data_IF_880947979791
#
_entry.id   IF_880947979791
#
_cell.length_a   1.000
_cell.length_b   1.000
_cell.length_c   1.000
_cell.angle_alpha   90.00
_cell.angle_beta   90.00
_cell.angle_gamma   90.00
#
_symmetry.space_group_name_H-M   'P 1'
#
loop_
_entity.id
_entity.type
_entity.pdbx_description
1 polymer ?
#
# COMPACT_ATOMS: atom_id res chain seq x y z
N UNK A 1 -8.71 19.87 -2.96
CA UNK A 1 -8.22 21.06 -1.76
C UNK A 1 -9.19 20.56 -0.62
N UNK A 2 -10.66 20.65 -0.73
CA UNK A 2 -11.49 20.73 0.80
C UNK A 2 -11.43 19.21 1.39
N UNK A 3 -11.43 18.47 0.61
CA UNK A 3 -11.10 17.10 1.50
C UNK A 3 -10.14 16.87 2.73
N UNK A 4 -8.99 17.20 1.47
CA UNK A 4 -8.17 17.89 1.99
C UNK A 4 -7.73 18.08 3.45
N UNK A 5 -8.50 19.78 3.42
CA UNK A 5 -8.74 20.25 4.44
C UNK A 5 -9.48 19.95 6.02
N UNK A 6 -11.18 18.94 5.15
CA UNK A 6 -11.37 17.95 6.56
C UNK A 6 -10.61 16.73 6.91
N UNK A 7 -10.15 15.96 5.63
CA UNK A 7 -9.68 15.33 6.61
C UNK A 7 -7.85 14.89 7.13
N UNK A 8 -7.28 16.33 6.96
CA UNK A 8 -5.73 16.38 7.28
C UNK A 8 -5.80 17.73 8.39
N UNK A 9 -6.11 18.62 7.67
CA UNK A 9 -6.23 19.72 8.79
C UNK A 9 -6.97 19.94 9.72
N UNK A 10 -8.26 20.09 9.38
CA UNK A 10 -9.27 19.84 10.77
C UNK A 10 -9.34 18.43 11.54
N UNK A 11 -9.14 17.40 10.59
CA UNK A 11 -8.68 16.22 11.61
C UNK A 11 -7.46 16.39 12.47
N UNK A 12 -6.26 16.50 11.89
CA UNK A 12 -5.38 16.71 12.68
C UNK A 12 -5.54 17.48 13.58
N UNK A 13 -6.13 19.46 14.20
CA UNK A 13 -5.82 20.24 14.70
C UNK A 13 -7.28 19.92 15.70
N UNK A 14 -7.99 18.98 15.81
CA UNK A 14 -9.25 18.53 16.94
C UNK A 14 -8.74 17.14 17.69
N UNK A 15 -7.28 16.56 17.02
CA UNK A 15 -6.90 15.46 17.58
C UNK A 15 -5.90 16.72 18.97
N UNK A 16 -4.78 17.38 18.17
CA UNK A 16 -4.14 18.08 19.25
C UNK A 16 -4.57 19.39 20.03
N UNK A 17 -5.78 19.41 20.13
CA UNK A 17 -6.93 20.58 21.34
C UNK A 17 -6.79 19.64 22.62
N UNK A 18 -6.11 20.22 23.53
CA UNK A 18 -5.54 20.10 24.75
C UNK A 18 -6.56 20.48 25.27
N UNK A 19 -7.08 21.48 24.51
CA UNK A 19 -8.41 21.64 26.03
C UNK A 19 -9.11 21.01 26.04
N UNK A 20 -9.63 19.50 25.24
CA UNK A 20 -11.19 18.58 24.96
C UNK A 20 -10.28 17.28 25.82
N UNK A 21 -11.17 16.42 26.39
CA UNK A 21 -11.45 15.52 26.88
C UNK A 21 -10.75 14.29 26.11
N UNK A 22 -9.68 13.48 26.39
CA UNK A 22 -8.78 12.87 25.36
C UNK A 22 -10.26 12.06 24.60
N UNK A 23 -11.26 11.42 24.71
CA UNK A 23 -12.73 10.90 24.19
C UNK A 23 -13.11 11.38 23.03
N UNK A 24 -13.36 13.07 23.36
CA UNK A 24 -13.66 13.73 22.21
C UNK A 24 -12.91 14.13 21.39
N UNK A 25 -11.67 14.39 21.66
CA UNK A 25 -10.76 14.48 20.58
C UNK A 25 -10.98 13.51 19.39
N UNK A 26 -11.08 12.31 20.14
CA UNK A 26 -10.72 11.21 19.16
C UNK A 26 -12.76 10.56 18.66
N UNK A 27 -13.14 11.33 19.20
CA UNK A 27 -14.42 11.39 18.33
C UNK A 27 -14.72 12.27 17.26
N UNK A 28 -14.77 13.54 17.85
CA UNK A 28 -14.20 14.56 16.36
C UNK A 28 -12.90 14.28 15.34
N UNK A 29 -11.87 13.39 15.96
CA UNK A 29 -10.82 13.15 14.83
C UNK A 29 -11.67 11.97 13.49
N UNK A 30 -12.18 10.91 14.17
CA UNK A 30 -13.19 10.30 13.48
C UNK A 30 -14.13 11.09 12.36
N UNK A 31 -15.04 11.91 13.22
CA UNK A 31 -16.11 12.76 12.42
C UNK A 31 -15.62 13.55 11.29
N UNK A 32 -14.44 14.16 11.42
CA UNK A 32 -13.92 14.81 10.18
C UNK A 32 -13.18 13.71 9.16
N UNK A 33 -12.84 12.93 9.56
CA UNK A 33 -12.03 12.07 8.59
C UNK A 33 -13.10 11.48 7.79
N UNK A 34 -14.23 10.85 8.27
CA UNK A 34 -15.85 10.45 7.78
C UNK A 34 -16.61 12.14 6.72
N UNK A 35 -16.46 13.19 7.05
CA UNK A 35 -16.90 13.93 6.32
C UNK A 35 -15.90 13.88 5.34
N UNK A 36 -14.68 14.33 5.57
CA UNK A 36 -13.51 13.90 4.26
C UNK A 36 -13.78 13.26 3.01
N UNK A 37 -14.36 11.62 3.62
CA UNK A 37 -14.45 10.58 2.75
C UNK A 37 -15.74 10.95 2.33
N UNK A 38 -17.04 11.58 2.98
CA UNK A 38 -18.45 11.51 2.30
C UNK A 38 -18.06 12.73 1.28
N UNK A 39 -16.84 13.90 1.29
CA UNK A 39 -16.80 15.05 0.09
C UNK A 39 -15.97 14.39 -1.47
N UNK A 40 -15.07 13.54 -0.87
CA UNK A 40 -15.02 12.63 -2.01
C UNK A 40 -15.51 11.58 -2.57
N UNK A 41 -16.49 11.13 -2.10
CA UNK A 41 -17.79 10.22 -2.78
C UNK A 41 -18.48 11.33 -3.31
N UNK A 42 -19.08 12.13 -3.19
CA UNK A 42 -19.65 13.32 -3.88
C UNK A 42 -19.07 13.90 -4.74
N UNK A 43 -17.65 14.10 -4.65
CA UNK A 43 -17.29 14.71 -5.88
C UNK A 43 -16.59 13.24 -7.11
N UNK A 44 -16.70 12.07 -6.75
CA UNK A 44 -16.11 11.05 -7.45
C UNK A 44 -17.75 10.86 -8.14
N UNK A 45 -18.71 10.79 -7.12
CA UNK A 45 -20.11 10.65 -8.30
C UNK A 45 -20.51 12.03 -9.20
N UNK A 46 -20.26 13.06 -9.12
CA UNK A 46 -20.05 14.47 -10.18
C UNK A 46 -19.00 14.37 -11.10
N UNK A 47 -18.29 13.81 -11.19
CA UNK A 47 -16.41 14.06 -11.64
C UNK A 47 -15.96 12.62 -12.05
N UNK A 48 -16.78 11.32 -12.25
CA UNK A 48 -16.07 10.31 -12.33
C UNK A 48 -15.18 9.36 -13.10
N UNK A 49 -14.56 11.04 -13.87
CA UNK A 49 -13.40 10.77 -14.84
C UNK A 49 -11.87 11.37 -14.07
N UNK A 50 -12.37 12.28 -12.85
CA UNK A 50 -11.18 12.74 -12.64
C UNK A 50 -10.73 11.72 -11.60
N UNK A 51 -9.49 11.30 -12.13
CA UNK A 51 -8.29 10.21 -11.39
C UNK A 51 -8.23 10.92 -10.05
N UNK A 52 -7.89 12.06 -9.97
CA UNK A 52 -7.09 12.74 -8.46
C UNK A 52 -7.80 12.26 -7.62
N UNK A 53 -9.31 12.46 -7.77
CA UNK A 53 -10.54 12.23 -6.74
C UNK A 53 -10.37 10.84 -5.72
N UNK A 54 -10.43 9.88 -6.64
CA UNK A 54 -9.68 8.40 -6.48
C UNK A 54 -8.57 7.91 -5.76
N UNK A 55 -7.66 8.85 -6.42
CA UNK A 55 -6.22 8.69 -5.72
C UNK A 55 -5.94 9.48 -4.03
N UNK A 56 -6.81 10.27 -4.29
CA UNK A 56 -7.33 10.97 -3.10
C UNK A 56 -8.18 9.29 -1.78
N UNK A 57 -8.84 9.26 -1.99
CA UNK A 57 -9.62 8.35 -1.72
C UNK A 57 -8.91 7.45 -1.06
N UNK A 58 -8.16 7.12 -2.14
CA UNK A 58 -6.67 5.87 -2.07
C UNK A 58 -6.07 5.94 -0.40
N UNK A 59 -6.08 7.44 -0.93
CA UNK A 59 -4.83 7.59 -0.12
C UNK A 59 -5.27 7.94 1.92
N UNK A 60 -6.69 8.45 1.96
CA UNK A 60 -7.11 8.45 2.57
C UNK A 60 -7.98 7.51 3.60
N UNK A 61 -7.64 6.20 2.57
CA UNK A 61 -8.24 5.07 3.61
C UNK A 61 -7.16 3.90 3.78
N UNK A 62 -5.90 4.28 3.07
CA UNK A 62 -4.62 3.52 3.30
C UNK A 62 -3.84 4.21 4.21
N UNK A 63 -4.22 5.36 4.62
CA UNK A 63 -3.19 6.29 6.15
C UNK A 63 -3.42 5.75 7.34
N UNK A 64 -2.77 5.38 8.08
CA UNK A 64 -2.41 4.46 9.16
C UNK A 64 -3.12 4.91 10.71
N UNK A 65 -3.49 6.41 10.48
CA UNK A 65 -3.56 7.15 11.51
C UNK A 65 -5.32 7.54 11.31
N UNK A 66 -5.82 6.85 9.67
CA UNK A 66 -7.62 7.39 9.73
C UNK A 66 -8.23 6.33 9.69
N UNK A 67 -7.97 5.00 10.12
CA UNK A 67 -9.06 4.06 10.73
C UNK A 67 -8.66 3.23 9.36
N UNK A 68 -7.41 2.56 8.78
CA UNK A 68 -7.50 1.96 7.13
C UNK A 68 -8.39 1.26 7.07
N UNK A 69 -9.23 1.26 6.14
CA UNK A 69 -9.60 -0.12 5.31
C UNK A 69 -8.67 0.03 3.50
N UNK A 70 -7.99 -1.22 3.61
CA UNK A 70 -7.07 -1.54 2.51
C UNK A 70 -8.23 -2.30 1.20
N UNK A 71 -9.33 -2.59 1.76
CA UNK A 71 -10.25 -3.08 0.63
C UNK A 71 -10.45 -1.80 -0.38
N UNK A 72 -11.10 -0.80 0.39
CA UNK A 72 -11.65 0.55 -0.27
C UNK A 72 -9.94 1.74 -0.83
N UNK A 73 -9.16 1.18 -0.18
CA UNK A 73 -7.81 1.60 -0.93
C UNK A 73 -7.70 1.45 -2.18
N UNK A 74 -7.49 -0.03 -1.87
CA UNK A 74 -7.27 -0.73 -3.05
C UNK A 74 -8.06 -0.43 -4.45
N UNK A 75 -9.18 -0.31 -4.59
CA UNK A 75 -10.11 -0.14 -4.93
C UNK A 75 -10.79 1.38 -5.67
N UNK A 76 -10.10 2.30 -4.90
CA UNK A 76 -9.87 3.51 -5.22
C UNK A 76 -9.14 3.57 -6.04
N UNK A 77 -7.95 3.34 -5.76
CA UNK A 77 -6.08 3.05 -6.33
C UNK A 77 -6.67 2.67 -7.96
N UNK A 78 -7.32 1.58 -8.14
CA UNK A 78 -7.54 0.97 -9.24
C UNK A 78 -8.26 1.58 -10.12
N UNK A 79 -9.40 2.26 -9.44
CA UNK A 79 -10.04 2.94 -10.44
C UNK A 79 -8.95 4.40 -10.87
N UNK A 80 -8.31 4.88 -9.64
CA UNK A 80 -7.57 5.88 -10.15
C UNK A 80 -6.31 5.71 -10.99
N UNK A 81 -5.77 4.26 -10.90
CA UNK A 81 -5.03 4.25 -11.95
C UNK A 81 -5.49 3.97 -13.82
N UNK A 82 -7.19 3.23 -13.88
CA UNK A 82 -8.09 2.49 -14.62
C UNK A 82 -8.37 4.12 -15.36
N UNK A 83 -8.37 5.15 -14.78
CA UNK A 83 -9.07 6.04 -15.78
C UNK A 83 -7.96 7.44 -15.83
N UNK A 84 -6.68 7.19 -15.06
CA UNK A 84 -5.40 7.56 -15.40
C UNK A 84 -4.64 6.98 -16.80
N UNK A 85 -6.15 5.82 -17.36
CA UNK A 85 -5.22 5.47 -18.52
C UNK A 85 -4.17 4.30 -18.26
N UNK A 86 -3.48 3.96 -17.50
CA UNK A 86 -2.72 2.97 -17.11
C UNK A 86 -1.77 3.54 -17.00
N UNK A 87 -1.60 5.06 -17.18
CA UNK A 87 -0.13 5.49 -16.88
C UNK A 87 0.55 6.32 -16.00
N UNK A 88 -0.40 5.72 -14.60
CA UNK A 88 0.17 6.47 -13.31
C UNK A 88 0.89 5.39 -12.78
N UNK A 89 2.29 5.41 -12.50
CA UNK A 89 2.96 4.60 -11.84
C UNK A 89 2.86 4.55 -9.95
N UNK A 90 2.43 5.64 -9.75
CA UNK A 90 2.51 5.83 -8.01
C UNK A 90 0.75 5.19 -7.62
N UNK A 91 -0.29 5.32 -8.32
CA UNK A 91 -1.82 4.52 -8.50
C UNK A 91 -1.27 3.11 -8.87
N UNK A 92 -0.71 2.50 -9.45
CA UNK A 92 -0.68 1.14 -9.59
C UNK A 92 -0.14 0.29 -8.77
N UNK A 93 1.43 1.42 -7.66
CA UNK A 93 2.11 0.64 -6.42
C UNK A 93 0.75 0.44 -5.88
N UNK A 94 0.47 1.88 -5.19
CA UNK A 94 -0.21 1.80 -4.55
C UNK A 94 -1.33 1.02 -4.02
N UNK A 95 -1.92 0.89 -5.14
CA UNK A 95 -2.90 -0.15 -5.85
C UNK A 95 -2.51 -1.60 -5.09
N UNK A 96 -1.31 -2.16 -5.60
CA UNK A 96 -0.72 -3.34 -5.28
C UNK A 96 -0.08 -3.21 -3.53
N UNK A 97 -0.29 -2.26 -3.06
CA UNK A 97 0.32 -2.10 -1.38
C UNK A 97 -0.71 -1.89 -1.28
N UNK A 98 -2.28 -1.49 -1.31
CA UNK A 98 -3.10 -2.02 -0.65
C UNK A 98 -3.64 -3.07 -0.50
N UNK A 99 -4.08 -3.80 -1.84
CA UNK A 99 -4.42 -5.38 -1.98
C UNK A 99 -3.45 -6.40 -1.31
N UNK A 100 -2.55 -6.30 -0.81
CA UNK A 100 -1.20 -6.96 -0.44
C UNK A 100 -2.10 -7.20 1.10
N UNK A 101 -2.39 -6.34 1.39
CA UNK A 101 -2.92 -6.15 3.13
C UNK A 101 -4.01 -6.13 3.36
N UNK A 102 -5.15 -6.82 2.09
CA UNK A 102 -6.37 -7.25 1.95
C UNK A 102 -6.69 -9.11 2.46
N UNK A 103 -6.84 -9.62 3.93
CA UNK A 103 -7.23 -10.85 4.18
C UNK A 103 -7.70 -11.85 3.04
N UNK A 104 -7.00 -12.64 2.42
CA UNK A 104 -7.77 -13.92 1.35
C UNK A 104 -7.11 -12.90 -0.13
N UNK A 105 -6.51 -11.95 -0.16
CA UNK A 105 -6.39 -11.53 -1.43
C UNK A 105 -4.77 -11.82 -1.98
N UNK A 106 -4.18 -12.64 -1.57
CA UNK A 106 -2.83 -12.92 -1.86
C UNK A 106 -2.49 -13.26 -3.50
N UNK A 107 -3.62 -14.01 -3.82
CA UNK A 107 -3.53 -14.51 -5.52
C UNK A 107 -3.85 -13.53 -6.60
N UNK A 108 -4.90 -12.50 -6.00
CA UNK A 108 -4.89 -11.41 -6.88
C UNK A 108 -3.83 -10.31 -6.91
N UNK A 109 -3.28 -10.03 -5.42
CA UNK A 109 -1.69 -9.36 -5.62
C UNK A 109 -0.33 -9.66 -5.87
N UNK A 110 -0.55 -10.93 -6.14
CA UNK A 110 0.43 -11.67 -6.85
C UNK A 110 0.34 -11.74 -8.61
N UNK A 111 -0.67 -11.71 -8.65
CA UNK A 111 -0.96 -11.84 -10.43
C UNK A 111 -0.69 -9.91 -10.63
N UNK A 112 -0.94 -9.07 -9.83
CA UNK A 112 -0.95 -7.34 -10.23
C UNK A 112 0.57 -7.44 -10.06
N UNK A 113 0.96 -7.96 -8.89
CA UNK A 113 2.91 -7.86 -9.25
C UNK A 113 3.63 -8.25 -9.90
N UNK A 114 3.40 -9.58 -10.55
CA UNK A 114 3.61 -9.56 -11.94
C UNK A 114 3.49 -8.63 -12.86
N UNK A 115 2.16 -8.16 -12.98
CA UNK A 115 1.76 -7.31 -14.09
C UNK A 115 2.94 -6.25 -14.02
N UNK A 116 2.77 -5.37 -12.63
CA UNK A 116 3.62 -4.54 -12.81
C UNK A 116 4.99 -4.33 -12.94
N UNK A 117 5.58 -5.70 -12.21
CA UNK A 117 7.14 -6.14 -12.45
C UNK A 117 7.27 -6.05 -14.11
N UNK A 118 6.93 -6.36 -14.93
CA UNK A 118 6.82 -6.71 -16.16
C UNK A 118 7.41 -5.22 -16.52
N UNK A 119 6.77 -3.72 -16.27
CA UNK A 119 7.29 -2.97 -16.36
C UNK A 119 8.83 -2.61 -15.65
N UNK A 120 9.86 -2.17 -15.94
CA UNK A 120 11.01 -1.86 -15.56
C UNK A 120 11.20 -0.82 -14.47
N UNK A 121 10.49 0.58 -14.47
CA UNK A 121 10.26 1.67 -13.77
C UNK A 121 9.35 1.33 -12.66
N UNK A 122 8.54 0.06 -12.35
CA UNK A 122 7.79 -0.55 -11.34
C UNK A 122 8.67 -1.24 -10.71
N UNK A 123 9.79 -1.76 -10.78
CA UNK A 123 11.04 -2.77 -10.23
C UNK A 123 11.91 -2.19 -9.10
N UNK A 124 10.94 -1.10 -8.33
CA UNK A 124 11.46 -0.16 -7.04
C UNK A 124 11.32 -1.14 -5.81
N UNK A 125 12.27 -1.32 -4.82
CA UNK A 125 12.30 -1.98 -3.51
C UNK A 125 11.17 -2.77 -2.68
N UNK A 126 10.42 -1.74 -2.46
CA UNK A 126 8.68 -2.72 -2.30
C UNK A 126 8.41 -2.94 -2.97
N UNK A 127 7.94 -2.69 -4.30
CA UNK A 127 8.10 -3.97 -5.06
C UNK A 127 8.63 -5.31 -5.55
N UNK A 128 9.94 -5.31 -5.19
CA UNK A 128 10.82 -6.50 -5.06
C UNK A 128 10.73 -7.33 -4.03
N UNK A 129 10.78 -6.83 -3.18
CA UNK A 129 10.52 -7.82 -1.65
C UNK A 129 8.92 -8.19 -1.49
N UNK A 130 7.89 -7.41 -1.84
CA UNK A 130 6.60 -7.65 -2.17
C UNK A 130 6.54 -8.63 -3.39
N UNK A 131 6.69 -8.99 -4.62
CA UNK A 131 6.66 -9.25 -5.15
C UNK A 131 7.50 -10.94 -4.24
N UNK A 132 8.48 -11.00 -4.28
CA UNK A 132 9.23 -12.26 -3.32
C UNK A 132 8.13 -12.81 -2.59
N UNK A 133 7.45 -12.07 -1.36
CA UNK A 133 6.87 -12.43 -0.35
C UNK A 133 5.71 -13.08 -0.94
N UNK A 134 4.98 -12.69 -2.32
CA UNK A 134 3.71 -13.15 -2.82
C UNK A 134 4.34 -14.12 -3.69
N UNK A 135 5.52 -14.32 -4.20
CA UNK A 135 5.72 -15.71 -5.07
C UNK A 135 6.02 -16.66 -3.66
N UNK A 136 6.69 -16.63 -2.51
CA UNK A 136 6.98 -17.75 -1.48
C UNK A 136 5.79 -18.27 -1.11
N UNK A 137 4.68 -17.27 -0.93
CA UNK A 137 3.63 -17.93 -0.24
C UNK A 137 2.54 -18.78 -1.30
N UNK A 138 3.53 -19.30 -2.67
CA UNK A 138 3.10 -19.93 -3.46
C UNK A 138 4.16 -20.74 -4.39
N UNK A 139 5.55 -21.07 -3.52
CA UNK A 139 6.79 -21.22 -3.80
C UNK A 139 6.75 -22.69 -4.65
N UNK A 140 5.79 -23.52 -3.93
CA UNK A 140 5.30 -24.99 -5.09
C UNK A 140 6.84 -25.38 -4.93
N UNK A 141 7.45 -26.13 -6.11
CA UNK A 141 8.55 -26.73 -6.33
C UNK A 141 9.75 -25.65 -6.20
N UNK A 142 9.55 -24.72 -6.55
CA UNK A 142 10.43 -23.80 -6.51
C UNK A 142 11.34 -23.63 -5.07
N UNK A 143 12.91 -23.11 -6.01
CA UNK A 143 13.46 -22.96 -4.99
C UNK A 143 14.28 -21.47 -4.20
N UNK A 144 15.00 -21.13 -3.47
CA UNK A 144 14.75 -19.56 -2.84
C UNK A 144 15.92 -19.30 -3.69
N UNK A 145 17.02 -19.93 -4.24
CA UNK A 145 17.57 -18.89 -5.07
C UNK A 145 16.76 -18.77 -6.72
N UNK A 146 15.71 -19.62 -7.13
CA UNK A 146 14.59 -19.13 -8.49
C UNK A 146 13.80 -18.14 -7.70
N UNK A 147 13.46 -18.26 -6.50
CA UNK A 147 12.55 -16.67 -6.12
C UNK A 147 13.60 -15.60 -6.22
N UNK A 148 14.41 -15.54 -5.48
CA UNK A 148 15.48 -14.55 -5.35
C UNK A 148 16.10 -13.88 -6.56
N UNK A 149 16.37 -14.75 -7.28
CA UNK A 149 17.04 -14.00 -8.79
C UNK A 149 15.69 -13.92 -9.48
N UNK A 150 14.68 -13.80 -9.21
CA UNK A 150 13.56 -13.61 -10.25
C UNK A 150 12.80 -12.29 -9.97
N UNK A 151 13.52 -12.10 -8.28
CA UNK A 151 12.85 -10.68 -7.78
C UNK A 151 14.22 -9.86 -7.88
N UNK A 152 15.35 -9.97 -7.64
CA UNK A 152 16.78 -9.14 -7.57
C UNK A 152 17.60 -9.75 -8.35
N UNK A 153 18.50 -8.03 -8.41
CA UNK A 153 19.64 -8.42 -9.43
C UNK A 153 20.65 -9.25 -8.80
N UNK A 154 21.14 -9.14 -7.76
CA UNK A 154 22.26 -9.95 -6.96
C UNK A 154 21.65 -10.49 -5.81
N UNK A 155 22.54 -10.74 -4.71
CA UNK A 155 22.03 -11.76 -3.29
C UNK A 155 22.34 -10.28 -2.55
N UNK A 156 23.63 -9.15 -2.82
CA UNK A 156 23.57 -8.33 -1.73
C UNK A 156 23.16 -7.43 -1.77
N UNK A 157 22.36 -7.00 -3.02
CA UNK A 157 20.73 -6.29 -3.05
C UNK A 157 19.78 -7.04 -2.22
N UNK A 158 19.37 -8.21 -2.55
CA UNK A 158 18.10 -8.93 -2.10
C UNK A 158 18.40 -8.67 -0.60
N UNK A 159 19.53 -9.42 0.05
CA UNK A 159 19.91 -9.24 1.55
C UNK A 159 19.86 -7.34 2.25
N UNK A 160 20.44 -6.48 1.36
CA UNK A 160 20.30 -5.26 1.97
C UNK A 160 18.30 -4.62 1.95
N UNK A 161 18.05 -5.38 0.45
CA UNK A 161 16.12 -4.54 0.15
C UNK A 161 15.25 -5.07 1.39
N UNK A 162 15.58 -6.38 1.16
CA UNK A 162 14.58 -7.76 2.28
C UNK A 162 15.12 -7.12 3.95
N UNK A 163 16.06 -6.85 4.38
CA UNK A 163 16.34 -6.30 5.56
C UNK A 163 15.62 -4.66 5.75
N UNK A 164 15.82 -3.82 4.99
CA UNK A 164 15.10 -2.92 4.91
C UNK A 164 14.01 -2.92 5.05
N UNK A 165 13.13 -3.66 4.24
CA UNK A 165 11.75 -4.28 4.37
C UNK A 165 11.07 -5.20 5.33
N UNK A 166 12.06 -6.15 6.29
CA UNK A 166 11.50 -6.05 7.42
C UNK A 166 11.48 -4.98 8.78
N UNK A 167 12.33 -4.43 8.62
CA UNK A 167 12.79 -3.22 9.59
C UNK A 167 11.86 -2.29 9.07
N UNK A 168 11.13 -1.77 8.12
CA UNK A 168 10.00 -1.00 8.29
C UNK A 168 8.90 -1.22 8.05
N UNK A 169 8.17 -2.38 8.55
CA UNK A 169 7.05 -2.96 8.93
C UNK A 169 6.32 -2.22 9.20
N UNK A 170 6.59 -0.87 9.70
CA UNK A 170 5.31 0.14 10.26
C UNK A 170 3.59 0.06 9.89
N UNK A 171 4.00 -0.18 8.30
CA UNK A 171 2.57 -0.54 7.66
C UNK A 171 1.97 -1.76 7.15
N UNK A 172 2.62 -2.71 8.15
CA UNK A 172 1.72 -4.06 8.22
C UNK A 172 1.65 -4.91 6.62
N UNK A 173 2.86 -4.54 5.66
CA UNK A 173 3.10 -5.57 4.56
C UNK A 173 3.45 -7.10 5.01
N UNK A 174 2.76 -8.00 4.05
CA UNK A 174 3.11 -9.14 4.24
C UNK A 174 4.39 -9.70 4.91
N UNK A 175 5.12 -10.51 5.18
CA UNK A 175 6.72 -10.89 5.78
C UNK A 175 7.05 -11.74 5.38
N UNK A 176 5.86 -12.80 4.86
CA UNK A 176 6.18 -14.48 4.60
C UNK A 176 7.29 -14.88 3.84
N UNK A 177 8.38 -15.54 4.37
CA UNK A 177 9.59 -15.61 3.68
C UNK A 177 10.96 -15.28 3.82
N UNK A 178 10.34 -13.69 4.31
CA UNK A 178 11.69 -12.94 4.52
C UNK A 178 12.80 -12.81 5.53
N UNK A 179 12.46 -13.51 6.70
CA UNK A 179 13.15 -14.30 7.84
C UNK A 179 14.31 -15.31 7.27
N UNK A 180 13.75 -15.92 6.32
CA UNK A 180 14.21 -17.54 5.92
C UNK A 180 15.18 -17.05 4.53
N UNK A 181 15.00 -15.89 3.84
CA UNK A 181 15.44 -15.87 2.90
C UNK A 181 16.91 -15.10 3.36
N UNK A 182 16.75 -14.13 4.77
CA UNK A 182 18.10 -13.07 4.84
C UNK A 182 18.61 -14.12 5.64
N UNK A 183 18.20 -15.63 6.18
CA UNK A 183 18.87 -16.42 6.90
C UNK A 183 20.22 -17.32 5.48
N UNK A 184 18.95 -17.58 4.94
CA UNK A 184 20.01 -18.19 3.47
C UNK A 184 21.11 -17.43 3.16
N UNK A 185 20.53 -15.94 2.79
CA UNK A 185 21.29 -14.96 2.30
C UNK A 185 23.05 -14.96 3.34
N UNK A 186 23.01 -15.02 4.44
CA UNK A 186 23.98 -14.81 4.82
C UNK A 186 24.76 -16.38 5.65
N UNK A 187 23.99 -17.22 4.54
CA UNK A 187 24.80 -18.99 4.91
C UNK A 187 25.82 -18.69 3.48
N UNK A 188 25.57 -17.60 2.29
CA UNK A 188 26.23 -17.37 0.77
C UNK A 188 27.10 -16.19 1.12
N UNK A 189 27.12 -15.87 2.18
CA UNK A 189 28.13 -14.57 2.03
C UNK A 189 29.51 -14.63 2.87
#
# INVERSE_FOLDING_TARGET
MASWHLSYNAAVDYREREELPAPRREALHKQYIQKGREFLDRGIQNNPQDWTLYSSKGRNYAHKDKFPDFAVAAEAYRCAWQTGKGQRTFEARAWLYSLARVPGKSEDSLDLARELFRNPQNRVDSIRCLLFVLEWQVMGERTMEDLLGQCFEDYKMAAEMLRLYQQNNADQMPQDGVMMAMQWLKERG
#
